data_IF_018808689891
#
_entry.id   IF_018808689891
#
_cell.length_a   1.000
_cell.length_b   1.000
_cell.length_c   1.000
_cell.angle_alpha   90.00
_cell.angle_beta   90.00
_cell.angle_gamma   90.00
#
_symmetry.space_group_name_H-M   'P 1'
#
loop_
_entity.id
_entity.type
_entity.pdbx_description
1 polymer ?
#
# COMPACT_ATOMS: atom_id res chain seq x y z
N UNK A 1 0.27 -25.43 -23.30
CA UNK A 1 0.93 -23.99 -23.75
C UNK A 1 -0.43 -22.81 -23.59
N UNK A 2 -1.31 -23.41 -23.99
CA UNK A 2 -2.35 -22.40 -23.95
C UNK A 2 -3.23 -21.96 -22.70
N UNK A 3 -3.04 -22.95 -22.26
CA UNK A 3 -4.00 -23.04 -20.52
C UNK A 3 -2.86 -22.36 -19.69
N UNK A 4 -3.81 -21.92 -18.83
CA UNK A 4 -3.11 -20.88 -17.82
C UNK A 4 -1.92 -21.49 -16.92
N UNK A 5 -0.74 -21.16 -16.92
CA UNK A 5 0.84 -21.60 -16.06
C UNK A 5 0.74 -20.62 -15.39
N UNK A 6 0.19 -21.29 -14.06
CA UNK A 6 0.05 -20.21 -12.82
C UNK A 6 1.50 -20.30 -11.96
N UNK A 7 1.90 -19.38 -11.66
CA UNK A 7 3.26 -18.96 -11.06
C UNK A 7 3.39 -19.70 -9.81
N UNK A 8 3.93 -20.10 -9.06
CA UNK A 8 4.51 -20.67 -8.08
C UNK A 8 4.24 -19.45 -6.99
N UNK A 9 4.03 -20.21 -5.60
CA UNK A 9 3.51 -19.13 -4.71
C UNK A 9 4.69 -18.91 -3.96
N UNK A 10 5.68 -19.38 -3.69
CA UNK A 10 7.10 -19.00 -3.60
C UNK A 10 7.43 -17.75 -4.17
N UNK A 11 7.77 -17.83 -5.46
CA UNK A 11 8.03 -17.20 -6.33
C UNK A 11 7.06 -15.87 -6.66
N UNK A 12 6.34 -16.03 -5.99
CA UNK A 12 4.90 -14.75 -6.17
C UNK A 12 5.14 -13.91 -4.69
N UNK A 13 5.62 -14.87 -3.46
CA UNK A 13 5.62 -14.34 -2.45
C UNK A 13 6.68 -12.99 -2.07
N UNK A 14 7.85 -14.02 -2.73
CA UNK A 14 9.31 -13.55 -2.82
C UNK A 14 9.39 -12.08 -3.79
N UNK A 15 8.70 -12.32 -5.00
CA UNK A 15 8.73 -11.13 -6.02
C UNK A 15 7.81 -9.94 -5.02
N UNK A 16 7.01 -10.14 -4.32
CA UNK A 16 5.82 -9.36 -3.44
C UNK A 16 7.03 -8.77 -2.51
N UNK A 17 7.69 -9.97 -1.87
CA UNK A 17 8.35 -9.25 -0.50
C UNK A 17 9.92 -7.90 -1.56
N UNK A 18 10.06 -8.32 -2.02
CA UNK A 18 11.30 -7.26 -3.08
C UNK A 18 10.39 -6.02 -3.15
N UNK A 19 9.50 -6.32 -4.04
CA UNK A 19 8.29 -5.03 -4.29
C UNK A 19 8.32 -4.53 -3.35
N UNK A 20 7.66 -4.94 -2.04
CA UNK A 20 7.39 -4.26 -0.90
C UNK A 20 8.56 -3.30 -0.45
N UNK A 21 9.28 -4.05 -0.38
CA UNK A 21 10.97 -2.73 0.20
C UNK A 21 11.28 -2.32 -0.65
N UNK A 22 11.56 -1.92 -1.96
CA UNK A 22 11.45 -0.89 -2.73
C UNK A 22 10.57 0.05 -3.11
N UNK A 23 9.50 -0.55 -2.65
CA UNK A 23 8.32 0.73 -2.75
C UNK A 23 8.44 1.37 -1.32
N UNK A 24 9.00 0.60 0.02
CA UNK A 24 8.92 1.64 1.22
C UNK A 24 10.05 2.33 1.22
N UNK A 25 11.12 2.09 0.68
CA UNK A 25 12.24 2.75 0.38
C UNK A 25 12.17 4.24 -0.54
N UNK A 26 11.10 3.52 -1.51
CA UNK A 26 11.20 5.00 -2.41
C UNK A 26 9.72 6.17 -1.70
N UNK A 27 8.68 5.28 -1.02
CA UNK A 27 7.57 6.43 0.05
C UNK A 27 8.81 6.96 0.49
N UNK A 28 9.62 6.26 1.35
CA UNK A 28 10.38 7.36 2.33
C UNK A 28 10.93 8.06 1.92
N UNK A 29 11.83 8.05 0.70
CA UNK A 29 12.20 9.52 0.09
C UNK A 29 11.15 10.34 -0.77
N UNK A 30 10.35 9.59 -1.06
CA UNK A 30 9.46 10.96 -1.70
C UNK A 30 8.84 11.62 -0.42
N UNK A 31 8.16 10.90 0.99
CA UNK A 31 8.17 11.44 2.61
C UNK A 31 8.66 12.81 2.66
N UNK A 32 10.36 12.41 2.79
CA UNK A 32 11.07 13.05 2.93
C UNK A 32 10.86 14.39 1.98
N UNK A 33 10.88 14.54 0.76
CA UNK A 33 10.81 15.47 -0.57
C UNK A 33 9.46 16.22 -0.05
N UNK A 34 8.07 15.83 -0.11
CA UNK A 34 7.00 16.22 0.73
C UNK A 34 7.01 16.77 2.13
N UNK A 35 7.57 16.48 2.95
CA UNK A 35 7.43 16.70 4.12
C UNK A 35 8.66 18.35 4.03
N UNK A 36 9.60 18.24 3.20
CA UNK A 36 10.51 19.88 3.17
C UNK A 36 9.95 20.40 1.83
N UNK A 37 9.00 20.00 0.43
CA UNK A 37 8.39 21.05 0.24
C UNK A 37 6.56 21.75 0.75
N UNK A 38 6.39 21.30 1.73
CA UNK A 38 5.27 21.91 2.52
C UNK A 38 5.44 22.00 3.91
N UNK A 39 6.78 22.62 4.01
CA UNK A 39 7.08 22.59 5.54
C UNK A 39 6.69 22.27 6.33
N UNK A 40 7.08 20.98 6.70
CA UNK A 40 6.36 20.48 7.51
C UNK A 40 6.85 20.59 9.37
N UNK A 41 8.30 21.04 8.75
CA UNK A 41 9.37 21.42 9.87
C UNK A 41 8.96 22.34 10.66
N UNK A 42 8.50 23.88 10.01
CA UNK A 42 7.93 25.16 10.53
C UNK A 42 6.64 24.85 11.26
N UNK A 43 5.44 23.87 10.73
CA UNK A 43 4.36 23.83 11.40
C UNK A 43 4.65 22.81 12.61
N UNK A 44 6.00 21.65 12.57
CA UNK A 44 5.92 21.06 14.05
C UNK A 44 6.57 22.20 15.09
N UNK A 45 7.53 22.70 14.37
CA UNK A 45 8.53 23.81 15.52
C UNK A 45 7.37 25.07 16.19
N UNK A 46 6.27 25.13 15.79
CA UNK A 46 4.97 25.95 15.63
C UNK A 46 4.11 25.70 17.04
N UNK A 47 4.37 24.12 16.94
CA UNK A 47 3.46 23.40 17.47
C UNK A 47 4.10 22.96 19.29
N UNK A 48 5.47 22.28 18.70
CA UNK A 48 6.40 22.35 19.71
C UNK A 48 6.60 23.59 20.65
N UNK A 49 6.19 25.02 20.22
CA UNK A 49 6.72 26.22 20.61
C UNK A 49 5.86 26.19 21.49
N UNK A 50 4.37 25.75 21.48
CA UNK A 50 3.39 25.98 22.16
C UNK A 50 3.50 25.16 23.73
N UNK A 51 3.86 23.72 23.14
CA UNK A 51 4.24 22.65 24.64
C UNK A 51 4.83 23.40 25.68
N UNK A 52 6.46 23.69 24.81
CA UNK A 52 7.10 24.31 25.96
C UNK A 52 6.80 25.38 26.36
N UNK A 53 5.99 26.70 25.91
CA UNK A 53 5.81 27.77 26.39
C UNK A 53 4.74 27.29 27.80
N UNK A 54 3.49 26.01 27.74
CA UNK A 54 3.26 25.34 29.09
C UNK A 54 3.85 24.75 29.65
N UNK A 55 5.06 24.03 29.15
CA UNK A 55 5.75 23.87 30.24
C UNK A 55 6.28 24.47 31.42
N UNK A 56 7.44 25.50 30.76
CA UNK A 56 7.77 26.80 31.22
C UNK A 56 6.56 27.24 32.20
N UNK A 57 5.57 27.74 31.57
CA UNK A 57 4.33 28.15 32.14
C UNK A 57 3.78 27.40 33.49
N UNK A 58 3.80 26.34 33.80
CA UNK A 58 3.49 25.01 34.66
C UNK A 58 4.50 24.69 35.72
N UNK A 59 5.73 24.68 35.05
CA UNK A 59 7.12 24.39 35.30
C UNK A 59 6.92 22.58 35.56
N UNK A 60 6.52 22.01 34.78
CA UNK A 60 5.98 20.84 34.12
C UNK A 60 7.36 20.24 32.87
N UNK A 61 6.80 19.11 32.74
CA UNK A 61 7.98 18.15 31.38
C UNK A 61 6.72 17.29 30.89
N UNK A 62 5.89 17.57 29.71
CA UNK A 62 5.21 16.87 29.02
C UNK A 62 5.78 15.41 28.45
N UNK A 63 6.82 15.72 28.35
CA UNK A 63 8.17 14.88 28.13
C UNK A 63 8.63 13.21 29.28
N UNK A 64 7.29 12.83 30.34
CA UNK A 64 7.46 12.18 31.34
C UNK A 64 7.14 10.85 30.80
N UNK A 65 7.69 9.50 31.13
CA UNK A 65 7.02 8.17 31.47
C UNK A 65 6.21 8.47 32.21
N UNK A 66 5.16 7.36 31.38
CA UNK A 66 4.19 6.96 32.39
C UNK A 66 4.72 6.49 34.01
N UNK A 67 5.98 5.78 34.21
CA UNK A 67 6.31 5.19 35.47
C UNK A 67 6.93 6.86 36.27
N UNK A 68 7.43 7.45 35.83
CA UNK A 68 7.95 8.72 36.21
C UNK A 68 6.19 9.85 36.49
N UNK A 69 5.58 9.79 35.55
CA UNK A 69 4.08 10.12 36.05
C UNK A 69 3.33 9.60 37.40
N UNK A 70 3.40 8.28 37.31
CA UNK A 70 3.09 7.64 38.45
C UNK A 70 3.57 7.63 39.31
N UNK A 71 5.11 7.96 39.50
CA UNK A 71 6.15 8.50 40.38
C UNK A 71 5.61 9.76 41.24
N UNK A 72 5.11 10.71 40.73
CA UNK A 72 4.88 12.07 40.88
C UNK A 72 3.85 12.48 42.17
N UNK A 73 4.14 13.06 43.22
CA UNK A 73 3.44 13.26 44.08
C UNK A 73 1.73 13.79 43.89
N UNK A 74 0.93 13.85 44.96
CA UNK A 74 -0.29 14.14 44.18
C UNK A 74 -0.65 15.57 43.85
N UNK A 75 0.13 16.40 44.36
CA UNK A 75 0.10 17.82 43.92
C UNK A 75 0.88 18.74 42.72
N UNK A 76 1.91 17.30 42.22
CA UNK A 76 2.79 17.71 41.08
C UNK A 76 1.66 16.53 39.75
N UNK A 77 1.12 15.70 40.20
CA UNK A 77 -0.09 15.22 39.48
C UNK A 77 -1.12 15.97 38.96
N UNK A 78 -1.92 16.47 39.97
CA UNK A 78 -3.12 17.80 39.38
C UNK A 78 -2.70 19.05 38.51
N UNK A 79 -0.68 19.52 39.07
CA UNK A 79 -0.97 20.42 38.20
C UNK A 79 -0.30 20.17 36.97
N UNK A 80 -0.14 18.67 36.72
CA UNK A 80 0.28 17.90 35.36
C UNK A 80 -1.13 17.87 34.42
N UNK A 81 -2.03 17.72 35.13
CA UNK A 81 -3.47 17.31 34.61
C UNK A 81 -4.17 18.60 34.35
N UNK A 82 -3.95 19.98 35.52
CA UNK A 82 -4.49 21.56 35.05
C UNK A 82 -3.73 21.94 33.57
N UNK A 83 -2.53 21.64 33.56
CA UNK A 83 -1.62 22.20 32.42
C UNK A 83 -2.04 21.52 31.09
N UNK A 84 -2.26 20.04 31.14
CA UNK A 84 -2.75 19.62 29.96
C UNK A 84 -4.37 19.47 29.68
N UNK A 85 -5.20 19.80 30.51
CA UNK A 85 -6.27 20.08 30.21
C UNK A 85 -6.70 21.24 29.31
N UNK A 86 -5.70 22.72 30.18
CA UNK A 86 -5.60 24.10 29.88
C UNK A 86 -4.81 23.98 28.20
N UNK A 87 -3.79 23.15 28.17
CA UNK A 87 -3.29 23.00 26.49
C UNK A 87 -4.28 22.06 25.65
N UNK A 88 -5.18 21.10 25.49
CA UNK A 88 -5.88 20.95 24.81
C UNK A 88 -7.45 21.47 24.45
N UNK A 89 -7.32 22.65 25.73
CA UNK A 89 -8.69 23.43 25.29
C UNK A 89 -8.10 25.11 24.72
N UNK A 90 -6.94 25.18 24.59
CA UNK A 90 -6.24 25.80 23.84
C UNK A 90 -6.59 25.56 22.25
N UNK A 91 -7.48 26.50 21.49
CA UNK A 91 -7.85 26.58 20.06
C UNK A 91 -6.67 26.57 19.13
N UNK A 92 -5.59 27.67 20.10
CA UNK A 92 -4.54 27.83 19.09
C UNK A 92 -3.80 26.62 19.32
N UNK A 93 -3.28 25.50 19.82
CA UNK A 93 -2.82 24.67 20.00
C UNK A 93 -3.50 23.50 19.92
N UNK A 94 -5.02 23.69 19.27
CA UNK A 94 -6.26 22.16 18.84
C UNK A 94 -5.98 22.58 17.41
N UNK A 95 -5.52 23.67 16.85
CA UNK A 95 -5.43 24.73 15.57
C UNK A 95 -4.12 23.96 14.83
N UNK A 96 -2.70 24.21 15.82
CA UNK A 96 -1.70 23.75 15.46
C UNK A 96 -1.23 22.17 15.04
N UNK A 97 -2.19 21.43 15.96
CA UNK A 97 -1.97 19.98 16.29
C UNK A 97 -3.09 19.14 14.92
N UNK A 98 -3.77 19.82 14.41
CA UNK A 98 -5.17 19.55 13.71
C UNK A 98 -3.95 19.88 12.17
N UNK A 99 -3.20 20.68 12.46
CA UNK A 99 -2.66 21.27 10.84
C UNK A 99 -1.27 19.93 10.85
N UNK A 100 -0.98 19.98 12.19
CA UNK A 100 0.14 18.68 11.98
C UNK A 100 -0.35 17.40 11.27
N UNK A 101 -1.64 16.87 12.33
CA UNK A 101 -2.27 15.64 11.42
C UNK A 101 -2.59 15.58 10.10
N UNK A 102 -2.99 16.65 9.67
CA UNK A 102 -3.70 16.57 8.23
C UNK A 102 -2.24 16.68 7.20
N UNK A 103 -1.28 17.46 7.70
CA UNK A 103 -0.20 17.24 6.98
C UNK A 103 0.77 15.78 6.79
N UNK A 104 0.97 15.16 8.16
CA UNK A 104 1.18 14.07 8.23
C UNK A 104 0.37 13.22 7.46
N UNK A 105 -1.03 13.18 7.42
CA UNK A 105 -1.27 12.27 6.75
C UNK A 105 -1.56 12.65 5.24
N UNK A 106 -1.70 13.56 4.70
CA UNK A 106 -1.43 14.18 3.43
C UNK A 106 -0.22 14.17 2.71
N UNK A 107 1.31 13.93 3.60
CA UNK A 107 2.23 13.37 3.03
C UNK A 107 2.21 12.12 3.16
N UNK A 108 1.88 11.24 3.79
CA UNK A 108 2.10 9.62 4.00
C UNK A 108 0.90 9.14 2.56
N UNK A 109 -0.39 9.69 2.83
CA UNK A 109 -0.80 9.04 1.31
C UNK A 109 -0.04 9.18 -0.09
N UNK A 110 -0.13 10.89 -0.54
CA UNK A 110 0.84 11.30 -1.23
C UNK A 110 1.92 10.49 -1.57
N UNK A 111 3.40 10.11 -0.42
CA UNK A 111 4.59 9.74 -0.90
C UNK A 111 3.94 7.95 -1.46
N UNK A 112 3.09 7.26 -0.41
CA UNK A 112 2.84 6.04 -1.02
C UNK A 112 2.03 6.03 -2.44
N UNK A 113 1.59 6.93 -2.81
CA UNK A 113 0.72 7.29 -4.01
C UNK A 113 2.03 7.12 -4.88
N UNK A 114 2.73 8.11 -4.86
CA UNK A 114 3.91 8.51 -6.15
C UNK A 114 5.04 7.27 -5.93
N UNK A 115 5.35 6.70 -4.89
CA UNK A 115 5.78 5.08 -4.84
C UNK A 115 5.29 4.03 -5.53
N UNK A 116 3.80 3.90 -5.79
CA UNK A 116 2.95 3.08 -6.69
C UNK A 116 2.94 3.40 -7.66
N UNK A 117 2.53 4.52 -8.12
CA UNK A 117 2.55 5.14 -9.54
C UNK A 117 3.90 4.95 -10.25
N UNK A 118 5.32 4.90 -9.69
CA UNK A 118 6.49 4.68 -9.96
C UNK A 118 6.98 3.10 -10.09
N UNK A 119 6.69 2.33 -9.26
CA UNK A 119 7.16 1.11 -9.30
C UNK A 119 5.83 0.10 -9.71
N UNK A 120 4.74 0.28 -9.60
CA UNK A 120 3.99 -0.70 -10.27
C UNK A 120 3.47 -0.12 -11.13
N UNK A 121 3.17 1.72 -11.83
CA UNK A 121 2.84 1.34 -12.88
C UNK A 121 3.66 2.05 -13.37
N UNK A 122 4.07 3.20 -13.74
CA UNK A 122 5.11 3.48 -14.55
C UNK A 122 6.48 2.68 -15.25
N UNK A 123 6.99 2.34 -14.20
CA UNK A 123 7.88 0.97 -14.69
C UNK A 123 7.58 -0.39 -15.31
N UNK A 124 6.39 -0.90 -15.19
CA UNK A 124 5.44 -1.63 -15.65
C UNK A 124 5.23 -1.52 -17.25
N UNK A 125 4.62 -0.08 -17.56
CA UNK A 125 4.10 0.47 -18.39
C UNK A 125 5.48 0.56 -19.44
N UNK A 126 6.41 1.41 -18.58
CA UNK A 126 7.63 1.97 -20.39
C UNK A 126 8.39 1.45 -20.35
N UNK A 127 9.17 1.04 -19.21
CA UNK A 127 10.45 0.36 -19.22
C UNK A 127 9.97 -1.76 -19.39
N UNK A 128 9.42 -1.88 -19.02
CA UNK A 128 9.31 -3.84 -18.28
C UNK A 128 8.00 -4.13 -19.49
N UNK A 129 8.24 -4.67 -20.08
CA UNK A 129 7.43 -5.14 -20.84
C UNK A 129 6.09 -6.59 -19.74
N UNK A 130 5.31 -6.70 -20.31
CA UNK A 130 4.42 -7.81 -19.53
C UNK A 130 3.79 -7.56 -18.28
N UNK A 131 3.39 -5.96 -17.88
CA UNK A 131 3.20 -6.14 -16.69
C UNK A 131 4.22 -6.38 -15.37
N UNK A 132 5.16 -6.06 -15.61
CA UNK A 132 6.81 -6.97 -14.93
C UNK A 132 6.83 -5.67 -14.12
N UNK A 133 6.68 -5.53 -12.47
CA UNK A 133 7.26 -5.18 -11.65
C UNK A 133 8.72 -5.48 -11.57
N UNK A 134 9.57 -4.55 -10.95
CA UNK A 134 11.50 -5.16 -10.53
C UNK A 134 11.47 -6.54 -9.90
N UNK A 135 10.76 -6.70 -8.59
CA UNK A 135 10.22 -8.16 -8.11
C UNK A 135 9.83 -9.08 -8.96
N UNK A 136 8.77 -8.75 -9.31
CA UNK A 136 8.24 -9.85 -10.69
C UNK A 136 9.23 -9.78 -12.14
N UNK A 137 10.23 -9.31 -12.02
CA UNK A 137 11.19 -9.42 -13.59
C UNK A 137 12.30 -10.29 -12.92
N UNK A 138 12.72 -9.99 -11.54
CA UNK A 138 13.81 -10.92 -11.23
C UNK A 138 13.16 -12.42 -10.91
N UNK A 139 12.20 -12.31 -10.54
CA UNK A 139 11.48 -14.02 -10.60
C UNK A 139 10.76 -14.87 -11.87
N UNK A 140 11.28 -14.47 -12.65
CA UNK A 140 10.67 -14.72 -13.54
C UNK A 140 9.48 -14.53 -14.04
N UNK A 141 8.72 -13.66 -13.60
CA UNK A 141 7.12 -13.41 -13.29
C UNK A 141 6.65 -12.45 -13.88
N UNK A 142 5.28 -12.59 -14.84
CA UNK A 142 4.79 -11.63 -15.80
C UNK A 142 3.24 -11.13 -15.15
N UNK A 143 2.56 -10.55 -15.78
CA UNK A 143 1.07 -9.80 -15.67
C UNK A 143 0.56 -9.93 -17.02
N UNK A 144 -0.46 -10.90 -16.96
CA UNK A 144 -1.08 -10.66 -18.50
C UNK A 144 -2.83 -10.90 -17.75
N UNK A 145 -3.25 -10.07 -19.08
CA UNK A 145 -5.51 -10.58 -18.65
C UNK A 145 -5.38 -12.10 -18.48
N UNK A 146 -6.83 -12.29 -18.08
CA UNK A 146 -7.09 -13.67 -18.03
C UNK A 146 -7.36 -14.11 -19.44
N UNK A 147 -7.18 -13.55 -20.38
CA UNK A 147 -7.55 -14.57 -21.50
C UNK A 147 -5.97 -14.55 -22.48
N UNK A 148 -4.82 -14.25 -21.63
CA UNK A 148 -3.64 -14.68 -22.08
C UNK A 148 -3.24 -13.72 -22.91
N UNK A 149 -3.88 -12.35 -23.15
CA UNK A 149 -3.36 -11.57 -23.83
C UNK A 149 -2.82 -10.05 -23.21
N UNK A 150 -1.83 -9.65 -23.40
CA UNK A 150 -1.04 -8.51 -22.42
C UNK A 150 -2.05 -7.73 -21.76
N UNK A 151 -1.23 -7.16 -21.04
CA UNK A 151 -2.22 -6.30 -19.76
C UNK A 151 -1.89 -4.76 -20.45
N UNK A 152 -2.94 -4.00 -20.53
CA UNK A 152 -3.09 -2.68 -21.36
C UNK A 152 -2.58 -1.68 -20.39
N UNK A 153 -2.83 -0.50 -20.49
CA UNK A 153 -2.16 0.12 -19.39
C UNK A 153 -3.10 0.34 -18.33
N UNK A 154 -4.69 0.69 -18.73
CA UNK A 154 -5.64 1.09 -18.35
C UNK A 154 -5.76 -0.12 -17.11
N UNK A 155 -5.82 -0.96 -17.41
CA UNK A 155 -5.79 -1.96 -16.69
C UNK A 155 -4.58 -2.09 -15.62
N UNK A 156 -3.56 -2.04 -15.94
CA UNK A 156 -2.57 -1.71 -14.87
C UNK A 156 -2.59 -0.81 -14.16
N UNK A 157 -3.62 0.67 -14.65
CA UNK A 157 -3.70 1.59 -13.17
C UNK A 157 -4.94 1.37 -12.81
N UNK A 158 -5.71 0.31 -12.95
CA UNK A 158 -6.67 0.21 -11.86
C UNK A 158 -6.02 -0.57 -10.99
N UNK A 159 -5.01 -1.85 -11.49
CA UNK A 159 -4.53 -2.90 -10.40
C UNK A 159 -3.80 -1.93 -8.99
N UNK A 160 -3.21 -1.11 -9.91
CA UNK A 160 -2.31 -0.36 -9.02
C UNK A 160 -2.57 0.65 -8.18
N UNK A 161 -3.77 1.30 -8.77
CA UNK A 161 -4.66 2.90 -7.99
C UNK A 161 -5.78 2.04 -7.11
N UNK A 162 -6.90 1.66 -8.06
CA UNK A 162 -7.79 1.33 -7.18
C UNK A 162 -7.43 -0.23 -5.93
N UNK A 163 -6.85 -1.55 -6.76
CA UNK A 163 -6.31 -2.63 -6.10
C UNK A 163 -5.15 -2.37 -4.93
N UNK A 164 -4.10 -2.21 -5.35
CA UNK A 164 -3.10 -1.85 -4.39
C UNK A 164 -3.21 -0.69 -3.46
N UNK A 165 -3.15 0.41 -4.20
CA UNK A 165 -3.05 1.48 -3.39
C UNK A 165 -4.16 2.17 -2.54
N UNK A 166 -5.23 1.85 -3.02
CA UNK A 166 -6.88 1.68 -2.18
C UNK A 166 -6.85 0.92 -0.91
N UNK A 167 -7.17 0.09 -1.94
CA UNK A 167 -7.88 -1.12 -0.91
C UNK A 167 -6.78 -1.64 -0.11
N UNK A 168 -5.83 -2.20 -0.98
CA UNK A 168 -5.05 -3.18 -0.04
C UNK A 168 -4.05 -2.09 0.99
N UNK A 169 -3.81 -1.18 0.76
CA UNK A 169 -2.77 -0.36 1.41
C UNK A 169 -3.60 0.77 2.28
N UNK A 170 -4.28 1.91 1.59
CA UNK A 170 -4.79 2.88 1.73
C UNK A 170 -6.23 2.83 2.81
N UNK A 171 -6.83 1.77 2.80
CA UNK A 171 -8.07 1.64 3.66
C UNK A 171 -7.37 0.85 4.88
N UNK A 172 -6.52 -0.23 4.70
CA UNK A 172 -6.12 -0.51 6.16
C UNK A 172 -5.29 0.06 7.04
N UNK A 173 -4.68 1.16 5.84
CA UNK A 173 -3.85 2.28 7.12
C UNK A 173 -4.86 3.33 8.17
N UNK A 174 -5.93 3.72 6.95
CA UNK A 174 -6.91 4.19 7.65
C UNK A 174 -7.71 3.81 8.67
N UNK A 175 -7.83 2.32 8.57
CA UNK A 175 -8.45 1.58 9.62
C UNK A 175 -7.52 1.34 11.03
N UNK A 176 -6.05 1.30 10.86
CA UNK A 176 -5.49 1.45 11.65
C UNK A 176 -5.29 3.11 12.24
N UNK A 177 -5.20 3.86 11.93
CA UNK A 177 -5.43 5.15 12.22
C UNK A 177 -6.52 5.46 12.91
N UNK A 178 -8.15 5.18 12.24
CA UNK A 178 -8.97 5.41 13.06
C UNK A 178 -8.98 4.66 14.73
N UNK A 179 -8.50 3.26 14.80
CA UNK A 179 -8.31 2.47 15.87
C UNK A 179 -7.19 3.27 16.47
N UNK A 180 -6.08 3.68 16.17
CA UNK A 180 -5.04 4.97 17.32
C UNK A 180 -5.58 5.82 17.73
N UNK A 181 -6.40 6.35 17.21
CA UNK A 181 -7.42 7.88 17.77
C UNK A 181 -8.22 7.47 18.22
N UNK A 182 -9.18 5.97 18.99
CA UNK A 182 -10.21 5.50 19.40
C UNK A 182 -11.51 5.72 18.72
N UNK A 183 -11.38 5.79 17.64
CA UNK A 183 -12.76 5.94 16.56
C UNK A 183 -13.49 5.06 16.18
N UNK A 184 -12.76 3.63 16.07
CA UNK A 184 -13.10 2.41 15.53
C UNK A 184 -12.73 1.14 16.63
N UNK A 185 -11.78 1.38 17.43
CA UNK A 185 -11.62 0.45 18.20
C UNK A 185 -12.08 -1.17 17.66
N UNK A 186 -12.73 -2.09 18.71
CA UNK A 186 -12.52 -3.54 17.89
C UNK A 186 -13.25 -3.56 16.92
N UNK A 187 -14.14 -2.77 16.47
CA UNK A 187 -15.06 -2.73 15.00
C UNK A 187 -13.86 -2.48 14.05
N UNK A 188 -13.03 -1.52 14.27
CA UNK A 188 -11.92 -1.52 13.47
C UNK A 188 -11.14 -2.88 13.31
N UNK A 189 -10.37 -3.25 14.12
CA UNK A 189 -9.86 -5.03 14.23
C UNK A 189 -10.33 -5.68 13.91
N UNK A 190 -12.16 -6.07 13.42
CA UNK A 190 -13.00 -7.06 12.64
C UNK A 190 -12.96 -6.60 10.86
N UNK A 191 -12.79 -5.21 10.92
CA UNK A 191 -12.38 -4.44 9.60
C UNK A 191 -11.27 -5.26 9.16
N UNK A 192 -9.87 -4.91 9.66
CA UNK A 192 -9.04 -5.47 9.05
C UNK A 192 -8.61 -7.14 8.83
N UNK A 193 -9.60 -7.72 10.26
CA UNK A 193 -9.59 -9.19 10.09
C UNK A 193 -10.38 -9.73 8.80
N UNK A 194 -11.61 -9.26 8.66
CA UNK A 194 -12.24 -9.12 7.30
C UNK A 194 -11.23 -9.11 6.10
N UNK A 195 -10.81 -8.21 6.02
CA UNK A 195 -10.10 -7.61 4.59
C UNK A 195 -8.68 -8.76 4.34
N UNK A 196 -8.21 -9.35 5.74
CA UNK A 196 -7.16 -9.99 5.36
C UNK A 196 -7.63 -11.46 5.10
N UNK A 197 -8.49 -12.07 5.90
CA UNK A 197 -9.27 -12.99 5.25
C UNK A 197 -10.15 -13.14 3.93
N UNK A 198 -10.28 -12.32 3.24
CA UNK A 198 -11.07 -12.18 2.04
C UNK A 198 -9.54 -12.30 1.15
N UNK A 199 -8.50 -11.56 1.21
CA UNK A 199 -7.82 -11.71 0.50
C UNK A 199 -6.72 -13.35 0.35
N UNK A 200 -6.93 -13.70 1.51
CA UNK A 200 -6.35 -15.19 2.02
C UNK A 200 -7.07 -16.37 1.17
N UNK A 201 -8.81 -15.99 1.44
CA UNK A 201 -9.67 -16.35 0.84
C UNK A 201 -9.41 -16.77 -0.88
N UNK A 202 -9.73 -15.41 -1.46
CA UNK A 202 -9.31 -15.06 -2.61
C UNK A 202 -8.01 -15.54 -3.43
N UNK A 203 -6.90 -15.73 -2.98
CA UNK A 203 -5.82 -16.17 -3.41
C UNK A 203 -6.04 -17.60 -3.08
N UNK A 204 -6.99 -18.36 -2.22
CA UNK A 204 -6.78 -19.73 -1.84
C UNK A 204 -8.03 -20.44 -2.90
N UNK A 205 -8.92 -19.82 -3.09
CA UNK A 205 -10.37 -20.45 -3.75
C UNK A 205 -10.72 -19.88 -5.32
N UNK A 206 -9.46 -18.76 -5.78
CA UNK A 206 -9.63 -18.74 -7.28
C UNK A 206 -8.61 -19.61 -8.36
N UNK A 207 -9.09 -20.10 -8.94
CA UNK A 207 -8.69 -20.89 -9.99
C UNK A 207 -7.45 -20.09 -10.47
N UNK A 208 -7.24 -18.76 -10.29
CA UNK A 208 -6.13 -18.24 -10.46
C UNK A 208 -4.83 -17.25 -9.55
N UNK A 209 -5.35 -18.15 -8.38
CA UNK A 209 -4.57 -17.46 -6.99
C UNK A 209 -4.65 -16.03 -6.97
N UNK A 210 -5.87 -15.73 -7.66
CA UNK A 210 -5.26 -14.09 -7.80
C UNK A 210 -5.98 -12.94 -6.48
N UNK A 211 -5.37 -12.41 -6.46
CA UNK A 211 -5.61 -10.97 -5.07
C UNK A 211 -6.46 -9.76 -5.65
N UNK A 212 -7.13 -9.48 -4.58
CA UNK A 212 -8.20 -8.14 -4.90
C UNK A 212 -7.82 -7.50 -6.33
N UNK A 213 -6.40 -6.93 -6.14
CA UNK A 213 -5.97 -6.49 -7.33
C UNK A 213 -5.94 -6.59 -8.86
N UNK A 214 -5.83 -8.22 -8.07
CA UNK A 214 -5.68 -8.62 -9.64
C UNK A 214 -7.28 -9.25 -10.43
N UNK A 215 -8.12 -9.06 -9.03
CA UNK A 215 -9.90 -9.53 -9.96
C UNK A 215 -10.30 -7.92 -10.16
N UNK A 216 -9.94 -6.62 -9.75
CA UNK A 216 -10.48 -5.84 -10.29
C UNK A 216 -9.82 -5.21 -11.52
N UNK A 217 -8.64 -5.84 -11.82
CA UNK A 217 -8.14 -5.38 -12.92
C UNK A 217 -8.27 -6.65 -14.34
N UNK A 218 -8.67 -7.91 -14.00
CA UNK A 218 -8.89 -8.89 -14.57
C UNK A 218 -7.57 -9.45 -14.95
N UNK A 219 -6.67 -9.43 -14.29
CA UNK A 219 -5.36 -9.61 -14.65
C UNK A 219 -4.89 -11.41 -13.59
N UNK A 220 -4.06 -11.62 -14.33
CA UNK A 220 -3.44 -13.24 -13.41
C UNK A 220 -1.87 -13.04 -13.44
N UNK A 221 -1.00 -13.53 -12.06
CA UNK A 221 0.30 -13.43 -12.53
C UNK A 221 0.69 -15.10 -12.76
N UNK A 222 1.88 -15.06 -13.55
CA UNK A 222 1.77 -16.23 -14.47
C UNK A 222 3.43 -16.32 -14.39
N UNK A 223 4.06 -17.31 -14.62
CA UNK A 223 5.35 -17.71 -14.38
C UNK A 223 5.93 -17.29 -16.65
N UNK A 224 6.21 -16.83 -16.29
CA UNK A 224 7.21 -16.22 -17.84
C UNK A 224 7.70 -17.07 -18.41
N UNK A 225 8.17 -18.18 -18.15
CA UNK A 225 9.05 -19.32 -18.89
C UNK A 225 8.69 -20.41 -19.28
N UNK A 226 6.94 -20.23 -18.81
CA UNK A 226 6.21 -21.70 -19.32
C UNK A 226 5.07 -21.20 -19.96
N UNK A 227 4.76 -19.52 -20.27
CA UNK A 227 3.44 -19.36 -19.93
C UNK A 227 3.73 -18.28 -21.83
N UNK A 228 2.99 -18.83 -22.57
CA UNK A 228 2.45 -17.60 -23.64
C UNK A 228 1.95 -16.68 -23.78
N UNK A 229 2.30 -15.27 -23.77
CA UNK A 229 1.48 -13.93 -23.50
C UNK A 229 1.63 -13.67 -25.07
N UNK A 230 0.39 -13.00 -25.66
CA UNK A 230 -0.23 -12.53 -27.09
C UNK A 230 -0.16 -11.47 -26.80
N UNK A 231 0.12 -10.72 -27.66
CA UNK A 231 -0.23 -9.36 -27.90
C UNK A 231 -1.69 -8.66 -28.15
N UNK A 232 -1.96 -9.71 -29.03
CA UNK A 232 -4.00 -9.48 -28.97
C UNK A 232 -4.41 -11.05 -29.09
N UNK A 233 -5.81 -10.73 -29.03
CA UNK A 233 -7.16 -11.59 -29.17
C UNK A 233 -7.09 -12.83 -30.67
N UNK A 234 -6.73 -11.65 -31.43
CA UNK A 234 -6.40 -12.40 -33.15
C UNK A 234 -5.27 -12.99 -32.74
N UNK A 235 -4.28 -12.49 -32.72
CA UNK A 235 -2.85 -13.43 -32.43
C UNK A 235 -3.06 -14.74 -31.69
N UNK A 236 -3.68 -14.42 -30.64
CA UNK A 236 -4.08 -15.68 -29.98
C UNK A 236 -4.92 -16.61 -30.46
N UNK A 237 -5.59 -16.17 -31.27
CA UNK A 237 -6.89 -17.10 -31.97
C UNK A 237 -5.80 -17.66 -33.46
N UNK A 238 -5.46 -17.01 -33.99
CA UNK A 238 -4.44 -17.10 -35.04
C UNK A 238 -3.66 -18.71 -34.91
N UNK A 239 -2.65 -18.36 -33.48
CA UNK A 239 -1.82 -19.77 -33.17
C UNK A 239 -2.52 -20.76 -32.66
N UNK A 240 -3.87 -20.38 -32.11
CA UNK A 240 -4.68 -21.40 -31.51
C UNK A 240 -4.86 -22.50 -32.86
N UNK A 241 -5.60 -22.00 -34.09
CA UNK A 241 -5.65 -22.53 -35.42
C UNK A 241 -4.37 -23.18 -35.70
N UNK A 242 -4.01 -22.41 -35.64
CA UNK A 242 -2.56 -23.12 -36.34
C UNK A 242 -1.66 -24.35 -35.59
N UNK A 243 -1.90 -24.34 -34.51
CA UNK A 243 -1.42 -25.46 -33.13
C UNK A 243 -2.97 -26.61 -33.38
N UNK A 244 -4.00 -26.44 -33.48
CA UNK A 244 -5.00 -27.55 -33.96
C UNK A 244 -4.88 -27.70 -35.71
N UNK A 245 -4.00 -27.64 -36.21
CA UNK A 245 -4.44 -27.65 -37.37
C UNK A 245 -2.91 -28.81 -37.52
N UNK A 246 -1.93 -28.62 -37.14
CA UNK A 246 -0.63 -29.20 -36.98
C UNK A 246 -0.68 -30.31 -36.13
N UNK A 247 -1.63 -30.32 -35.12
CA UNK A 247 -2.28 -31.44 -34.57
C UNK A 247 -2.79 -32.40 -35.38
N UNK A 248 -3.76 -32.29 -35.83
CA UNK A 248 -4.78 -32.78 -36.79
C UNK A 248 -4.26 -33.33 -37.63
N UNK A 249 -2.96 -32.89 -37.97
CA UNK A 249 -2.24 -33.39 -39.17
C UNK A 249 -1.47 -34.45 -38.84
N UNK A 250 -0.93 -34.65 -37.39
CA UNK A 250 -0.20 -35.80 -36.84
C UNK A 250 -0.81 -36.89 -36.45
N UNK A 251 -2.08 -36.55 -36.41
CA UNK A 251 -3.14 -38.06 -35.81
C UNK A 251 -4.22 -37.80 -37.25
N UNK A 252 -3.84 -37.86 -38.12
CA UNK A 252 -4.25 -38.27 -39.62
C UNK A 252 -3.58 -38.81 -40.40
N UNK A 253 -2.36 -39.67 -40.11
CA UNK A 253 -1.05 -40.06 -40.40
C UNK A 253 -1.45 -41.43 -39.85
#
# INVERSE_FOLDING_TARGET
MFDLQKASMLKRASAWLLDVILLSVLATGFALLLSAAFGYDDYNDNLQRYYTEYEQLYGIDFNISDEEYLALGEKDRLRYADAYAKLNDDADVSRAFSIIIQLSLAIMSLSVLLAYMALEFAIPVLWLKNGQTIGKKIFGLAVMRTDSVRVKPIAMLIRTLLGKYTIETMAPLLIIFLIFFGSLGTVGLIMLAALALLQIVLIAATHTNSAIHDILAQTVVVDMESQMIFDSAREREARRREYAEADSARWGQ
#
